data_IF_627355933677
#
_entry.id   IF_627355933677
#
_cell.length_a   1.000
_cell.length_b   1.000
_cell.length_c   1.000
_cell.angle_alpha   90.00
_cell.angle_beta   90.00
_cell.angle_gamma   90.00
#
_symmetry.space_group_name_H-M   'P 1'
#
loop_
_entity.id
_entity.type
_entity.pdbx_description
1 polymer ?
#
# COMPACT_ATOMS: atom_id res chain seq x y z
N UNK A 1 -34.20 45.18 -12.83
CA UNK A 1 -34.01 46.30 -14.45
C UNK A 1 -33.29 45.09 -14.74
N UNK A 2 -33.58 44.24 -15.33
CA UNK A 2 -34.61 44.63 -17.32
C UNK A 2 -33.14 44.43 -17.94
N UNK A 3 -32.97 43.90 -19.12
CA UNK A 3 -34.20 43.64 -20.21
C UNK A 3 -32.83 42.85 -21.25
N UNK A 4 -32.71 41.46 -21.87
CA UNK A 4 -33.58 40.89 -22.80
C UNK A 4 -33.16 41.09 -24.17
N UNK A 5 -32.86 39.96 -25.13
CA UNK A 5 -33.20 39.44 -26.25
C UNK A 5 -31.95 40.33 -27.27
N UNK A 6 -31.04 39.35 -28.11
CA UNK A 6 -31.52 39.45 -29.40
C UNK A 6 -31.70 37.74 -30.23
N UNK A 7 -32.94 37.17 -30.56
CA UNK A 7 -33.02 35.91 -31.25
C UNK A 7 -33.05 37.08 -32.93
N UNK A 8 -32.45 36.62 -33.78
CA UNK A 8 -32.62 36.72 -35.26
C UNK A 8 -33.13 35.35 -36.02
N UNK A 9 -34.00 34.61 -36.09
CA UNK A 9 -34.65 34.64 -37.37
C UNK A 9 -34.24 34.79 -39.01
N UNK A 10 -34.10 33.96 -39.28
CA UNK A 10 -33.83 33.91 -41.12
C UNK A 10 -34.75 33.04 -41.50
N UNK A 11 -36.09 32.87 -41.85
CA UNK A 11 -36.69 32.12 -42.47
C UNK A 11 -36.10 32.27 -43.89
N UNK A 12 -35.51 31.06 -44.37
CA UNK A 12 -35.59 30.17 -45.70
C UNK A 12 -36.81 29.21 -45.92
N UNK A 13 -37.10 29.16 -47.01
CA UNK A 13 -38.55 28.38 -47.45
C UNK A 13 -38.65 27.20 -47.48
N UNK A 14 -39.44 26.81 -46.51
CA UNK A 14 -40.22 25.53 -46.58
C UNK A 14 -40.37 24.99 -47.49
N UNK A 15 -39.67 24.56 -48.60
CA UNK A 15 -40.43 23.53 -49.94
C UNK A 15 -39.84 21.81 -49.56
N UNK A 16 -40.75 20.65 -49.25
CA UNK A 16 -40.71 19.27 -49.58
C UNK A 16 -41.55 18.95 -50.47
N UNK A 17 -41.15 18.15 -51.59
CA UNK A 17 -40.97 16.65 -50.36
C UNK A 17 -40.06 16.08 -51.89
N UNK A 18 -39.23 15.27 -51.15
CA UNK A 18 -38.80 14.20 -51.26
C UNK A 18 -38.13 13.48 -50.78
N UNK A 19 -38.14 11.98 -50.50
CA UNK A 19 -38.16 11.05 -49.80
C UNK A 19 -36.94 10.43 -50.25
N UNK A 20 -35.92 9.99 -49.57
CA UNK A 20 -34.49 9.34 -49.74
C UNK A 20 -34.04 8.79 -48.90
N UNK A 21 -34.18 7.30 -48.68
CA UNK A 21 -33.51 6.02 -47.83
C UNK A 21 -32.60 7.07 -47.17
N UNK A 22 -32.70 5.88 -45.36
CA UNK A 22 -32.33 5.63 -44.33
C UNK A 22 -30.85 5.56 -44.28
N UNK A 23 -29.79 5.72 -45.66
CA UNK A 23 -28.68 5.31 -45.03
C UNK A 23 -27.47 6.71 -44.35
N UNK A 24 -28.39 7.71 -44.03
CA UNK A 24 -27.01 9.02 -43.62
C UNK A 24 -26.92 9.13 -41.80
N UNK A 25 -27.97 8.60 -41.32
CA UNK A 25 -27.95 8.27 -39.42
C UNK A 25 -27.12 7.15 -39.35
N UNK A 26 -27.46 5.73 -40.09
CA UNK A 26 -26.27 4.49 -39.96
C UNK A 26 -25.17 5.39 -39.91
N UNK A 27 -24.90 6.10 -40.80
CA UNK A 27 -23.45 6.35 -41.34
C UNK A 27 -22.80 7.33 -40.24
N UNK A 28 -23.81 8.34 -39.82
CA UNK A 28 -23.67 9.09 -38.60
C UNK A 28 -23.31 8.11 -37.42
N UNK A 29 -24.10 7.33 -37.46
CA UNK A 29 -23.88 6.83 -35.97
C UNK A 29 -22.50 5.79 -35.94
N UNK A 30 -22.32 5.23 -37.25
CA UNK A 30 -21.07 4.87 -37.61
C UNK A 30 -20.29 5.63 -37.02
N UNK A 31 -19.57 6.69 -37.68
CA UNK A 31 -18.85 7.61 -37.42
C UNK A 31 -18.54 8.04 -36.07
N UNK A 32 -19.98 8.44 -35.28
CA UNK A 32 -19.64 8.84 -33.53
C UNK A 32 -19.58 7.32 -33.47
N UNK A 33 -19.76 6.11 -33.36
CA UNK A 33 -19.47 4.99 -32.53
C UNK A 33 -17.45 4.64 -33.00
N UNK A 34 -17.17 4.99 -34.08
CA UNK A 34 -15.80 5.17 -34.28
C UNK A 34 -15.44 6.18 -33.92
N UNK A 35 -15.36 6.94 -33.76
CA UNK A 35 -15.02 8.39 -32.81
C UNK A 35 -14.69 7.58 -31.64
N UNK A 36 -15.48 7.66 -31.09
CA UNK A 36 -15.86 7.10 -29.33
C UNK A 36 -15.03 5.81 -29.37
N UNK A 37 -14.83 5.22 -29.96
CA UNK A 37 -13.80 3.56 -30.07
C UNK A 37 -12.52 4.24 -30.39
N UNK A 38 -12.07 5.08 -30.85
CA UNK A 38 -11.00 6.28 -31.12
C UNK A 38 -10.95 6.46 -29.96
N UNK A 39 -11.45 7.68 -29.29
CA UNK A 39 -11.70 8.29 -27.75
C UNK A 39 -11.27 7.53 -26.65
N UNK A 40 -11.67 6.30 -26.80
CA UNK A 40 -11.45 5.29 -25.67
C UNK A 40 -10.04 4.36 -25.87
N UNK A 41 -9.59 4.23 -27.09
CA UNK A 41 -8.37 3.83 -27.30
C UNK A 41 -7.45 4.77 -27.22
N UNK A 42 -7.70 5.91 -27.09
CA UNK A 42 -6.90 7.45 -26.95
C UNK A 42 -6.98 7.66 -25.39
N UNK A 43 -7.98 7.03 -24.62
CA UNK A 43 -8.32 7.36 -23.28
C UNK A 43 -7.13 5.49 -22.55
N UNK A 44 -7.34 4.57 -23.42
CA UNK A 44 -6.34 3.54 -23.32
C UNK A 44 -4.89 3.65 -23.52
N UNK A 45 -4.50 4.19 -24.24
CA UNK A 45 -3.28 4.45 -25.02
C UNK A 45 -2.83 5.98 -24.31
N UNK A 46 -3.71 7.29 -23.79
CA UNK A 46 -3.24 8.23 -23.29
C UNK A 46 -2.95 8.54 -22.07
N UNK A 47 -2.72 7.24 -21.07
CA UNK A 47 -1.72 7.30 -20.06
C UNK A 47 -0.57 5.97 -20.02
N UNK A 48 -0.23 5.71 -21.10
CA UNK A 48 1.40 5.16 -21.21
C UNK A 48 1.90 6.24 -20.29
N UNK A 49 2.25 6.23 -19.29
CA UNK A 49 3.71 6.68 -19.17
C UNK A 49 4.49 5.74 -19.64
N UNK A 50 5.82 6.55 -20.45
CA UNK A 50 6.66 6.08 -21.28
C UNK A 50 7.39 5.45 -20.23
N UNK A 51 7.47 4.06 -19.90
CA UNK A 51 8.42 3.54 -19.45
C UNK A 51 9.95 2.87 -20.11
N UNK A 52 10.67 3.76 -20.07
CA UNK A 52 12.07 3.15 -20.52
C UNK A 52 12.54 2.11 -19.50
N UNK A 53 13.27 1.52 -20.98
CA UNK A 53 13.89 0.47 -20.34
C UNK A 53 14.47 0.62 -18.61
N UNK A 54 15.34 1.79 -18.40
CA UNK A 54 15.71 2.56 -17.58
C UNK A 54 14.74 2.08 -16.33
N UNK A 55 13.80 2.59 -16.31
CA UNK A 55 12.66 3.11 -14.69
C UNK A 55 11.93 1.56 -15.14
N UNK A 56 12.12 0.60 -15.85
CA UNK A 56 11.65 -1.06 -15.46
C UNK A 56 12.74 -1.31 -14.65
N UNK A 57 14.20 -1.64 -15.58
CA UNK A 57 14.80 -1.96 -14.69
C UNK A 57 15.36 -1.85 -13.07
N UNK A 58 15.02 -0.49 -13.05
CA UNK A 58 15.39 0.49 -11.82
C UNK A 58 13.63 0.20 -10.48
N UNK A 59 12.42 -0.27 -11.03
CA UNK A 59 11.62 -1.04 -10.43
C UNK A 59 11.96 -2.09 -9.91
N UNK A 60 12.07 -2.89 -10.79
CA UNK A 60 12.77 -4.77 -10.74
C UNK A 60 13.45 -4.70 -10.06
N UNK A 61 14.67 -3.98 -9.70
CA UNK A 61 15.99 -3.73 -8.66
C UNK A 61 15.10 -3.49 -7.04
N UNK A 62 14.72 -2.30 -7.42
CA UNK A 62 13.96 -1.94 -6.05
C UNK A 62 13.10 -3.13 -5.69
N UNK A 63 12.32 -3.50 -6.10
CA UNK A 63 11.51 -5.19 -5.95
C UNK A 63 12.40 -5.89 -5.54
N UNK A 64 12.83 -6.28 -6.11
CA UNK A 64 13.70 -7.91 -5.67
C UNK A 64 14.48 -7.39 -4.44
N UNK A 65 15.37 -6.34 -4.50
CA UNK A 65 16.21 -5.61 -2.88
C UNK A 65 15.56 -5.41 -1.89
N UNK A 66 14.08 -4.62 -1.88
CA UNK A 66 13.37 -4.72 -0.71
C UNK A 66 12.56 -5.85 -0.76
N UNK A 67 12.15 -6.50 -1.24
CA UNK A 67 11.33 -8.05 -0.73
C UNK A 67 12.81 -9.06 -0.28
N UNK A 68 13.82 -8.73 -0.45
CA UNK A 68 14.54 -10.14 -0.43
C UNK A 68 15.27 -9.76 0.64
N UNK A 69 15.99 -8.65 1.34
CA UNK A 69 16.97 -7.94 1.92
C UNK A 69 15.83 -8.13 3.58
N UNK A 70 14.65 -7.43 3.56
CA UNK A 70 13.89 -7.17 4.38
C UNK A 70 13.26 -8.72 5.12
N UNK A 71 12.98 -9.67 4.62
CA UNK A 71 12.64 -10.75 4.63
C UNK A 71 13.61 -11.25 5.21
N UNK A 72 14.90 -11.72 4.86
CA UNK A 72 16.25 -12.00 5.30
C UNK A 72 16.55 -11.38 6.92
N UNK A 73 16.35 -10.46 6.66
CA UNK A 73 16.90 -9.75 8.11
C UNK A 73 15.86 -9.90 9.15
N UNK A 74 14.56 -10.16 8.64
CA UNK A 74 13.55 -10.72 9.68
C UNK A 74 13.51 -12.22 10.01
N UNK A 75 13.58 -12.61 9.25
CA UNK A 75 13.95 -14.40 9.75
C UNK A 75 14.86 -14.37 10.59
N UNK A 76 16.19 -13.67 9.99
CA UNK A 76 17.74 -13.83 11.24
C UNK A 76 17.07 -13.63 12.27
N UNK A 77 16.92 -11.95 12.54
CA UNK A 77 16.20 -12.20 14.07
C UNK A 77 15.25 -12.76 14.75
N UNK A 78 14.30 -13.34 14.05
CA UNK A 78 13.08 -14.33 14.36
C UNK A 78 13.89 -15.08 15.10
N UNK A 79 14.96 -16.01 14.54
CA UNK A 79 15.37 -17.17 14.66
C UNK A 79 16.08 -16.87 15.64
N UNK A 80 17.19 -15.88 15.89
CA UNK A 80 17.92 -15.44 16.75
C UNK A 80 17.21 -15.42 17.83
N UNK A 81 16.52 -14.44 18.09
CA UNK A 81 15.32 -14.64 19.45
C UNK A 81 14.91 -16.01 19.66
N UNK A 82 14.67 -16.62 18.91
CA UNK A 82 13.78 -18.22 19.58
C UNK A 82 14.97 -18.98 19.81
N UNK A 83 16.18 -18.83 19.64
CA UNK A 83 17.33 -19.71 19.56
C UNK A 83 17.59 -19.33 21.11
N UNK A 84 17.91 -17.85 21.51
CA UNK A 84 18.00 -16.88 22.79
C UNK A 84 16.76 -17.70 23.96
N UNK A 85 15.48 -17.21 23.40
CA UNK A 85 14.27 -17.76 24.45
C UNK A 85 13.88 -19.26 23.91
N UNK A 86 14.30 -20.58 24.57
CA UNK A 86 14.06 -21.91 24.38
C UNK A 86 12.22 -22.32 24.52
N UNK A 87 11.85 -21.70 25.98
CA UNK A 87 10.62 -21.49 26.38
C UNK A 87 9.73 -20.81 25.43
N UNK A 88 9.79 -19.88 24.42
CA UNK A 88 9.14 -19.49 23.19
C UNK A 88 9.01 -20.28 22.08
N UNK A 89 10.38 -20.72 21.89
CA UNK A 89 10.03 -21.43 20.52
C UNK A 89 9.37 -23.28 21.13
N UNK A 90 9.60 -23.39 22.31
CA UNK A 90 8.65 -24.51 22.81
C UNK A 90 6.91 -24.09 22.58
N UNK A 91 6.74 -23.06 22.82
CA UNK A 91 5.23 -23.04 22.95
C UNK A 91 4.90 -22.26 21.58
N UNK A 92 5.33 -22.02 20.83
CA UNK A 92 5.63 -22.25 19.35
C UNK A 92 4.94 -23.10 18.68
N UNK A 93 6.33 -24.37 18.95
CA UNK A 93 6.52 -25.72 18.49
C UNK A 93 4.83 -26.33 18.96
N UNK A 94 4.47 -25.82 20.17
CA UNK A 94 3.02 -26.59 20.92
C UNK A 94 2.09 -26.43 20.10
N UNK A 95 2.00 -24.94 19.51
CA UNK A 95 1.20 -24.48 18.94
C UNK A 95 0.71 -25.19 17.40
N UNK A 96 1.98 -24.92 16.95
CA UNK A 96 2.15 -25.64 15.47
C UNK A 96 1.92 -27.22 15.60
N UNK A 97 2.05 -28.12 16.56
CA UNK A 97 1.62 -29.66 16.61
C UNK A 97 0.19 -29.68 17.11
N UNK A 98 -0.56 -29.04 17.80
CA UNK A 98 -1.91 -28.41 17.70
C UNK A 98 -2.61 -27.89 17.08
N UNK A 99 -2.37 -27.01 15.67
CA UNK A 99 -3.05 -26.77 15.06
C UNK A 99 -2.97 -27.48 13.10
N UNK A 100 -1.88 -27.48 13.49
CA UNK A 100 -0.87 -28.37 11.97
C UNK A 100 -1.04 -29.73 12.03
N UNK A 101 -0.57 -30.15 12.69
CA UNK A 101 -0.07 -31.87 13.20
C UNK A 101 1.33 -31.88 12.77
N UNK A 102 1.81 -33.45 12.71
CA UNK A 102 3.34 -33.24 11.94
C UNK A 102 2.95 -34.24 10.44
N UNK A 103 1.87 -34.00 10.29
CA UNK A 103 1.57 -34.79 8.85
C UNK A 103 1.08 -34.07 7.55
N UNK A 104 1.40 -32.87 7.51
CA UNK A 104 1.04 -31.77 6.97
C UNK A 104 1.70 -30.57 6.75
N UNK A 105 1.67 -29.99 5.85
CA UNK A 105 2.10 -29.06 5.72
C UNK A 105 1.36 -27.20 5.89
N UNK A 106 1.95 -26.21 6.69
CA UNK A 106 1.25 -24.96 6.68
C UNK A 106 0.23 -24.87 5.52
N UNK A 107 -0.81 -24.68 5.46
CA UNK A 107 -1.40 -23.35 4.71
C UNK A 107 -1.86 -22.15 4.70
N UNK A 108 -2.36 -21.31 3.30
CA UNK A 108 -2.72 -19.84 4.02
C UNK A 108 -3.84 -19.76 4.93
N UNK A 109 -4.93 -20.78 4.97
CA UNK A 109 -5.69 -20.63 5.68
C UNK A 109 -5.51 -21.26 7.49
N UNK A 110 -4.62 -21.87 7.16
CA UNK A 110 -4.26 -22.36 8.97
C UNK A 110 -3.33 -21.59 9.23
N UNK A 111 -2.79 -20.40 8.90
CA UNK A 111 -1.85 -18.96 9.51
C UNK A 111 -2.81 -18.19 10.48
N UNK A 112 -4.15 -17.95 10.29
CA UNK A 112 -4.75 -17.38 10.97
C UNK A 112 -5.29 -18.08 12.29
N UNK A 113 -4.88 -19.45 12.63
CA UNK A 113 -5.09 -19.91 13.92
C UNK A 113 -3.66 -20.39 14.48
N UNK A 114 -2.39 -19.81 14.57
CA UNK A 114 -1.01 -19.30 14.95
C UNK A 114 -0.93 -18.44 15.62
N UNK A 115 -1.57 -17.99 16.37
CA UNK A 115 -1.93 -16.81 17.28
C UNK A 115 -0.62 -16.33 17.68
N UNK A 116 0.22 -17.22 18.12
CA UNK A 116 1.03 -17.29 19.26
C UNK A 116 2.58 -16.89 18.56
N UNK A 117 2.33 -17.80 17.39
CA UNK A 117 3.37 -17.13 16.03
C UNK A 117 3.18 -15.89 15.60
N UNK A 118 1.94 -15.20 15.27
CA UNK A 118 1.64 -13.90 15.37
C UNK A 118 2.02 -13.09 16.10
N UNK A 119 2.41 -13.22 17.12
CA UNK A 119 2.92 -12.90 18.33
C UNK A 119 4.10 -12.70 18.64
N UNK A 120 4.71 -13.69 18.10
CA UNK A 120 6.61 -13.75 18.00
C UNK A 120 6.84 -12.83 16.77
N UNK A 121 6.21 -13.15 15.91
CA UNK A 121 6.13 -11.80 14.61
C UNK A 121 6.13 -10.33 14.87
N UNK A 122 4.97 -10.08 15.66
CA UNK A 122 4.68 -8.80 15.83
C UNK A 122 5.32 -8.29 16.79
N UNK A 123 6.16 -8.93 17.99
CA UNK A 123 6.97 -8.58 19.32
C UNK A 123 8.52 -8.56 18.01
N UNK A 124 8.88 -9.70 17.17
CA UNK A 124 10.15 -9.31 16.55
C UNK A 124 10.23 -7.91 15.64
N UNK A 125 9.35 -7.88 15.41
CA UNK A 125 8.67 -6.41 14.58
C UNK A 125 9.09 -5.50 14.81
N UNK A 126 8.06 -5.43 16.43
CA UNK A 126 8.20 -4.23 17.23
C UNK A 126 9.95 -4.09 18.03
N UNK A 127 10.55 -5.01 18.17
CA UNK A 127 12.20 -4.80 18.88
C UNK A 127 13.49 -4.22 18.01
N UNK A 128 13.20 -5.20 16.69
CA UNK A 128 13.89 -5.33 15.51
C UNK A 128 13.24 -5.16 14.22
N UNK A 129 12.68 -3.80 14.06
CA UNK A 129 12.08 -3.38 12.58
C UNK A 129 13.25 -3.49 11.74
N UNK A 130 12.74 -4.03 10.41
CA UNK A 130 13.72 -4.11 9.60
C UNK A 130 14.12 -2.89 8.76
N UNK A 131 13.80 -1.70 8.95
CA UNK A 131 13.76 -0.02 8.55
C UNK A 131 13.37 0.31 10.16
N UNK A 132 14.27 1.13 10.70
CA UNK A 132 14.49 1.35 12.23
C UNK A 132 13.98 3.22 11.79
N UNK A 133 14.10 3.46 10.93
CA UNK A 133 14.31 4.59 10.53
C UNK A 133 12.95 5.22 9.18
N UNK A 134 12.60 4.55 8.82
CA UNK A 134 11.78 4.01 7.47
C UNK A 134 12.21 4.30 6.42
N UNK A 135 11.90 4.72 5.20
CA UNK A 135 12.40 5.20 4.09
C UNK A 135 12.19 6.71 4.39
N UNK A 136 13.50 7.86 3.88
CA UNK A 136 13.39 9.66 4.16
C UNK A 136 11.93 9.96 3.29
N UNK A 137 11.67 10.93 3.91
CA UNK A 137 10.31 11.53 3.43
C UNK A 137 10.54 12.94 3.02
N UNK A 138 10.69 14.01 1.88
CA UNK A 138 11.12 15.17 1.58
C UNK A 138 9.31 15.90 1.67
N UNK A 139 9.43 16.45 2.17
CA UNK A 139 8.43 17.96 2.51
C UNK A 139 7.62 18.31 0.95
N UNK A 140 6.76 18.45 0.82
CA UNK A 140 6.44 18.85 -0.83
C UNK A 140 5.80 20.48 -0.15
N UNK A 141 5.58 20.35 1.03
CA UNK A 141 4.67 21.82 1.07
C UNK A 141 5.63 22.02 2.67
N UNK A 142 5.56 23.35 3.14
CA UNK A 142 5.88 24.13 4.47
C UNK A 142 5.19 23.43 5.42
N UNK A 143 5.16 22.98 6.99
CA UNK A 143 3.89 22.15 7.62
C UNK A 143 4.75 22.59 8.89
N UNK A 144 3.93 22.29 10.05
CA UNK A 144 4.25 22.32 11.66
C UNK A 144 3.98 21.33 12.17
N UNK A 145 5.02 20.67 12.65
CA UNK A 145 4.91 19.61 13.73
C UNK A 145 5.17 19.85 15.02
N UNK A 146 4.40 19.61 16.11
CA UNK A 146 4.76 20.41 17.53
C UNK A 146 5.25 21.29 17.65
N UNK A 147 4.78 22.24 16.92
CA UNK A 147 5.36 23.60 17.43
C UNK A 147 6.55 24.33 16.34
N UNK A 148 6.66 23.23 15.98
CA UNK A 148 8.53 23.32 15.07
C UNK A 148 8.16 23.83 13.31
N UNK A 149 8.26 24.71 12.80
CA UNK A 149 8.53 25.34 11.16
C UNK A 149 9.54 24.07 10.53
N UNK A 150 8.65 23.20 9.43
CA UNK A 150 9.43 22.36 8.76
C UNK A 150 9.36 23.30 7.32
N UNK A 151 10.15 23.44 6.86
CA UNK A 151 10.18 23.91 5.36
C UNK A 151 10.46 23.12 4.67
N UNK A 152 9.68 23.52 3.30
CA UNK A 152 9.56 22.79 1.93
C UNK A 152 11.25 21.94 1.38
N UNK A 153 11.18 20.96 1.50
CA UNK A 153 12.10 20.30 0.98
C UNK A 153 12.73 19.92 2.02
N UNK A 154 12.93 20.03 3.50
CA UNK A 154 12.77 18.99 4.63
C UNK A 154 13.11 17.62 4.37
N UNK A 155 13.76 17.03 4.72
CA UNK A 155 14.47 15.31 4.59
C UNK A 155 13.65 14.94 5.84
N UNK A 156 12.41 14.66 6.18
CA UNK A 156 12.14 14.25 7.56
C UNK A 156 12.56 12.54 7.72
N UNK A 157 13.22 11.95 8.50
CA UNK A 157 12.88 10.53 9.23
C UNK A 157 12.50 10.39 10.53
N UNK A 158 11.83 9.17 10.59
CA UNK A 158 10.81 8.61 11.61
C UNK A 158 11.43 7.52 12.25
N UNK A 159 11.71 7.80 13.63
CA UNK A 159 12.52 6.93 14.07
C UNK A 159 11.61 5.90 14.75
N UNK A 160 11.14 5.01 14.20
CA UNK A 160 9.83 3.74 14.40
C UNK A 160 10.76 3.17 15.68
N UNK A 161 12.25 2.84 15.86
CA UNK A 161 12.64 2.35 16.94
C UNK A 161 12.71 3.01 18.32
N UNK A 162 12.33 4.13 18.28
CA UNK A 162 12.28 5.23 19.46
C UNK A 162 11.23 5.14 19.26
N UNK A 163 10.38 4.90 18.67
CA UNK A 163 8.61 5.35 19.00
C UNK A 163 8.05 3.82 19.94
N UNK A 164 9.32 2.32 19.26
CA UNK A 164 8.97 1.03 20.02
C UNK A 164 9.37 1.23 21.07
N UNK A 165 10.36 2.18 21.78
CA UNK A 165 10.89 1.63 22.76
C UNK A 165 10.90 2.48 23.54
N UNK A 166 9.67 3.41 23.94
CA UNK A 166 9.21 4.51 24.76
C UNK A 166 8.42 4.08 26.00
N UNK A 167 9.44 4.11 27.24
CA UNK A 167 8.58 3.45 28.28
C UNK A 167 7.49 3.78 28.34
N UNK A 168 7.74 5.24 28.44
CA UNK A 168 5.85 5.67 28.76
C UNK A 168 4.29 5.13 28.32
N UNK A 169 4.93 4.66 27.17
CA UNK A 169 3.81 3.75 26.11
C UNK A 169 4.14 2.60 26.46
N UNK A 170 5.10 1.75 26.68
CA UNK A 170 5.37 0.42 26.33
C UNK A 170 5.76 -0.44 27.85
N UNK A 171 5.37 -1.17 28.46
CA UNK A 171 6.42 -2.00 29.60
C UNK A 171 7.31 -2.88 29.09
N UNK A 172 8.17 -2.75 29.96
CA UNK A 172 9.60 -3.29 29.53
C UNK A 172 9.77 -3.33 28.11
N UNK A 173 10.08 -2.58 27.70
CA UNK A 173 10.65 -2.12 25.86
C UNK A 173 11.86 -2.97 25.21
N UNK A 174 12.81 -3.08 26.40
CA UNK A 174 13.85 -3.95 25.62
C UNK A 174 13.55 -5.33 25.45
N UNK A 175 13.08 -6.20 26.47
CA UNK A 175 13.04 -7.27 26.71
C UNK A 175 12.12 -8.32 25.36
N UNK A 176 12.45 -9.26 25.11
CA UNK A 176 11.16 -9.89 24.26
C UNK A 176 10.37 -10.52 24.77
N UNK A 177 9.03 -10.59 24.95
CA UNK A 177 7.77 -10.88 25.49
C UNK A 177 6.78 -11.09 24.55
N UNK A 178 6.50 -12.13 23.29
CA UNK A 178 5.48 -12.35 22.45
C UNK A 178 4.55 -12.04 23.46
N UNK A 179 4.09 -12.41 24.27
CA UNK A 179 2.84 -12.24 25.40
C UNK A 179 2.49 -10.99 25.61
N UNK A 180 3.19 -9.88 25.31
CA UNK A 180 2.89 -8.67 24.32
C UNK A 180 1.62 -8.38 23.64
N UNK A 181 1.75 -8.99 22.41
CA UNK A 181 0.50 -9.05 21.83
C UNK A 181 -0.75 -10.05 22.07
N UNK A 182 -0.29 -10.77 23.01
CA UNK A 182 -1.73 -11.82 23.08
C UNK A 182 -2.77 -10.76 23.72
N UNK A 183 -3.74 -11.30 23.66
CA UNK A 183 -4.94 -10.49 23.08
C UNK A 183 -5.52 -9.24 23.22
N UNK A 184 -4.26 -8.56 22.77
CA UNK A 184 -4.10 -7.03 22.08
C UNK A 184 -5.08 -7.19 20.43
N UNK A 185 -5.99 -6.22 20.62
CA UNK A 185 -6.15 -6.48 18.98
C UNK A 185 -5.22 -4.81 19.16
N UNK A 186 -3.96 -5.14 18.49
CA UNK A 186 -2.93 -4.51 17.65
C UNK A 186 -3.48 -2.89 17.52
N UNK A 187 -3.61 -2.07 18.45
CA UNK A 187 -4.10 -0.53 17.47
C UNK A 187 -3.56 -0.36 16.37
N UNK A 188 -3.43 -0.36 15.20
CA UNK A 188 -2.84 0.11 14.00
C UNK A 188 -1.50 1.29 14.25
N UNK A 189 -2.00 1.76 15.29
CA UNK A 189 -1.00 3.30 15.68
C UNK A 189 0.19 2.69 16.24
N UNK A 190 0.63 1.54 17.25
CA UNK A 190 1.07 1.23 18.34
C UNK A 190 2.03 0.31 17.31
N UNK A 191 2.06 -0.37 16.99
CA UNK A 191 3.19 -1.23 15.59
C UNK A 191 2.98 -0.38 14.13
N UNK A 192 4.21 0.11 14.03
CA UNK A 192 4.29 0.72 12.28
C UNK A 192 5.09 -0.43 11.72
N UNK A 193 5.54 -1.31 11.52
CA UNK A 193 6.82 -1.93 10.87
C UNK A 193 6.96 -1.72 9.24
N UNK A 194 5.54 -1.59 9.05
CA UNK A 194 5.57 -1.57 7.50
C UNK A 194 5.44 0.14 6.98
N UNK A 195 5.48 1.26 7.83
CA UNK A 195 4.88 2.54 7.32
C UNK A 195 3.52 2.62 7.68
N UNK A 196 2.91 3.98 7.49
CA UNK A 196 1.44 4.25 7.38
C UNK A 196 1.43 5.42 6.10
N UNK A 197 -0.06 5.40 6.03
CA UNK A 197 -0.37 5.92 4.81
C UNK A 197 0.13 6.50 3.23
N UNK A 198 -0.13 7.05 2.23
CA UNK A 198 0.82 7.82 0.94
C UNK A 198 2.15 6.30 0.92
N UNK A 199 2.43 6.15 1.81
CA UNK A 199 4.25 5.77 1.91
C UNK A 199 4.30 4.36 2.66
N UNK A 200 3.16 4.31 2.67
CA UNK A 200 2.85 2.39 3.30
C UNK A 200 3.99 1.33 2.60
N UNK A 201 4.59 0.34 3.02
CA UNK A 201 5.54 -0.55 2.41
C UNK A 201 4.13 -1.65 1.60
N UNK A 202 4.34 -1.30 0.06
CA UNK A 202 4.05 -1.89 -0.79
C UNK A 202 3.92 -3.46 -0.86
N UNK A 203 4.93 -4.03 -0.40
CA UNK A 203 5.41 -5.36 0.06
C UNK A 203 4.65 -6.25 1.28
N UNK A 204 3.53 -5.32 2.06
CA UNK A 204 3.08 -5.56 3.53
C UNK A 204 2.34 -6.79 3.23
N UNK A 205 1.88 -6.98 2.13
CA UNK A 205 1.25 -8.43 2.14
C UNK A 205 2.07 -9.53 1.80
N UNK A 206 3.10 -10.04 1.27
CA UNK A 206 3.91 -10.81 0.83
C UNK A 206 5.01 -10.86 2.03
N UNK A 207 5.33 -10.16 2.93
CA UNK A 207 6.25 -10.10 3.86
C UNK A 207 5.73 -10.51 5.36
#
# INVERSE_FOLDING_TARGET
>A
MEIICNQRQRRTQFNSPAQTTGAPIAAAVLLHKQAAKREERKIIIGNQRDYTDQIINGIILVMLTAGTNTSLVTIEWALSLLLNHLEVLEKARAELDAQVGTDRLVNEHGLSNLSYLHNIISEKLWLYPAAPMLVPNEQSNDYKIEGYNIPRGTILLVNVWAVHMDPNVWDDPTSFKPERFEGLQVQPSKLIPFGMERRSCPGSGLA
#
